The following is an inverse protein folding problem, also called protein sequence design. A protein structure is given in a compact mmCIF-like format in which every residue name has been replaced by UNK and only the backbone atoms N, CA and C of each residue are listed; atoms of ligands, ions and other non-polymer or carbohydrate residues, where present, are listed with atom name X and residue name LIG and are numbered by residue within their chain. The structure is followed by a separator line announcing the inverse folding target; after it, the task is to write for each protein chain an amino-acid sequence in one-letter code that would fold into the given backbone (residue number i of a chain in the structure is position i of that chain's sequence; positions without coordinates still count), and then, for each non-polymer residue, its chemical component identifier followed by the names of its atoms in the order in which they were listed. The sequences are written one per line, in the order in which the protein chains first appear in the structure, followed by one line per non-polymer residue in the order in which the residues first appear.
data_IF_019732296991
#
_entry.id   IF_019732296991
#
_cell.length_a   1.000
_cell.length_b   1.000
_cell.length_c   1.000
_cell.angle_alpha   90.00
_cell.angle_beta   90.00
_cell.angle_gamma   90.00
#
_symmetry.space_group_name_H-M   'P 1'
#
loop_
_entity.id
_entity.type
_entity.pdbx_description
1 polymer ?
#
# COMPACT_ATOMS: atom_id res chain seq x y z
N UNK A 1 35.81 -45.81 1.72
CA UNK A 1 36.62 -44.94 1.17
C UNK A 1 36.50 -43.75 1.71
N UNK A 2 37.47 -43.24 2.54
CA UNK A 2 38.00 -41.83 2.89
C UNK A 2 37.42 -40.49 3.18
N UNK A 3 37.92 -40.23 4.43
CA UNK A 3 37.56 -38.86 5.36
C UNK A 3 38.09 -37.96 4.43
N UNK A 4 37.51 -36.52 4.30
CA UNK A 4 38.26 -35.46 4.76
C UNK A 4 37.30 -34.25 5.50
N UNK A 5 37.75 -34.31 7.22
CA UNK A 5 37.55 -32.99 7.84
C UNK A 5 38.18 -31.63 6.98
N UNK A 6 37.66 -30.68 7.17
CA UNK A 6 38.36 -29.17 7.15
C UNK A 6 37.90 -28.39 7.44
N UNK A 7 38.32 -27.92 9.05
CA UNK A 7 37.89 -26.82 9.96
C UNK A 7 38.56 -25.80 9.67
N UNK A 8 37.82 -24.65 9.29
CA UNK A 8 39.09 -23.20 9.41
C UNK A 8 38.06 -22.47 10.43
N UNK A 9 38.82 -21.93 11.56
CA UNK A 9 38.24 -20.55 12.49
C UNK A 9 38.81 -19.48 11.96
N UNK A 10 37.89 -18.41 12.13
CA UNK A 10 38.62 -16.98 11.69
C UNK A 10 37.75 -15.69 12.48
N UNK A 11 38.53 -15.38 13.32
CA UNK A 11 38.29 -14.75 14.32
C UNK A 11 38.48 -13.20 13.86
N UNK A 12 37.14 -12.16 14.21
CA UNK A 12 37.86 -10.99 13.58
C UNK A 12 37.93 -9.90 15.42
N UNK A 13 38.93 -9.38 15.72
CA UNK A 13 38.84 -8.21 16.75
C UNK A 13 38.07 -7.16 16.61
N UNK A 14 37.97 -6.72 16.72
CA UNK A 14 37.45 -4.84 16.62
C UNK A 14 38.28 -4.29 17.93
N UNK A 15 39.23 -3.63 17.30
CA UNK A 15 39.69 -3.03 18.59
C UNK A 15 39.56 -1.34 17.94
N UNK A 16 38.98 -0.27 18.60
CA UNK A 16 39.10 0.74 18.28
C UNK A 16 38.30 1.51 19.70
N UNK A 17 39.02 2.01 20.50
CA UNK A 17 38.84 2.90 22.00
C UNK A 17 39.42 4.06 21.11
N UNK A 18 38.48 4.90 21.26
CA UNK A 18 38.40 6.37 20.73
C UNK A 18 37.61 7.29 22.45
N UNK A 19 39.11 7.91 23.19
CA UNK A 19 38.25 8.49 24.29
C UNK A 19 38.04 9.84 23.68
N UNK A 20 36.83 10.18 24.63
CA UNK A 20 36.35 11.68 24.72
C UNK A 20 36.93 12.54 25.61
N UNK A 21 37.89 13.49 25.33
CA UNK A 21 38.01 14.39 26.25
C UNK A 21 37.65 15.34 26.42
N UNK A 22 37.23 15.98 27.73
CA UNK A 22 36.57 17.19 28.55
C UNK A 22 37.12 18.44 27.30
N UNK A 23 36.76 19.61 26.97
CA UNK A 23 36.47 21.09 27.92
C UNK A 23 36.07 22.17 26.46
N UNK A 24 34.82 22.97 26.97
CA UNK A 24 35.08 24.36 26.62
C UNK A 24 35.20 25.62 26.26
N UNK A 25 35.44 26.14 25.31
CA UNK A 25 34.14 27.20 25.11
C UNK A 25 34.69 28.09 23.88
N UNK A 26 33.97 29.26 23.82
CA UNK A 26 33.26 30.13 22.76
C UNK A 26 33.42 30.58 21.90
N UNK A 27 32.40 31.06 20.69
CA UNK A 27 31.93 31.90 19.91
C UNK A 27 31.15 32.21 18.64
N UNK A 28 30.42 32.91 18.54
CA UNK A 28 29.43 32.90 17.28
C UNK A 28 29.82 32.96 16.48
N UNK A 29 28.57 32.27 15.37
CA UNK A 29 28.57 32.84 14.35
C UNK A 29 26.95 32.52 13.56
N UNK A 30 26.36 33.32 13.70
CA UNK A 30 25.48 33.54 13.09
C UNK A 30 25.18 33.16 11.70
N UNK A 31 24.96 32.12 11.23
CA UNK A 31 24.56 31.88 9.55
C UNK A 31 23.28 30.53 10.05
N UNK A 32 22.25 31.14 9.81
CA UNK A 32 20.94 30.47 9.20
C UNK A 32 20.79 29.13 8.42
N UNK A 33 21.32 28.27 8.40
CA UNK A 33 20.68 26.81 7.97
C UNK A 33 18.97 26.66 8.10
N UNK A 34 17.97 27.22 8.05
CA UNK A 34 17.31 26.83 7.15
C UNK A 34 17.29 26.19 6.19
N UNK A 35 17.93 25.15 6.43
CA UNK A 35 17.99 23.55 5.36
C UNK A 35 16.59 23.58 5.08
N UNK A 36 15.52 24.30 4.29
CA UNK A 36 14.55 23.15 3.73
C UNK A 36 14.96 22.20 3.07
N UNK A 37 15.58 21.55 3.44
CA UNK A 37 15.00 19.74 2.91
C UNK A 37 14.29 19.87 1.88
N UNK A 38 15.14 19.82 0.41
CA UNK A 38 14.00 19.52 -0.52
C UNK A 38 12.66 19.28 -0.56
N UNK A 39 11.83 19.61 -0.18
CA UNK A 39 10.79 18.57 0.12
C UNK A 39 9.80 18.03 -0.78
N UNK A 40 10.56 16.38 -0.89
CA UNK A 40 10.22 15.74 -2.02
C UNK A 40 9.01 16.02 -2.47
N UNK A 41 9.23 16.86 -3.62
CA UNK A 41 7.86 17.46 -4.21
C UNK A 41 7.12 15.61 -4.68
N UNK A 42 6.43 15.33 -4.03
CA UNK A 42 5.71 14.05 -4.65
C UNK A 42 5.39 13.48 -5.60
N UNK A 43 6.66 13.19 -6.72
CA UNK A 43 6.42 13.17 -7.98
C UNK A 43 5.05 12.72 -8.76
N UNK A 44 4.04 14.04 -9.02
CA UNK A 44 2.63 13.65 -9.37
C UNK A 44 2.87 12.33 -10.56
N UNK A 45 2.39 11.40 -10.38
CA UNK A 45 2.16 10.38 -11.16
C UNK A 45 1.29 10.54 -12.53
N UNK A 46 1.42 10.07 -13.65
CA UNK A 46 0.68 10.29 -15.22
C UNK A 46 -0.88 9.40 -14.68
N UNK A 47 -1.70 10.13 -14.76
CA UNK A 47 -2.76 9.33 -14.54
C UNK A 47 -2.94 8.10 -15.75
N UNK A 48 -3.69 6.82 -15.38
CA UNK A 48 -3.69 6.00 -16.70
C UNK A 48 -4.79 6.71 -17.50
N UNK A 49 -5.07 5.81 -18.53
CA UNK A 49 -6.21 6.14 -19.59
C UNK A 49 -7.73 5.42 -19.01
N UNK A 50 -7.09 4.26 -18.51
CA UNK A 50 -8.61 3.93 -17.74
C UNK A 50 -8.35 3.00 -16.35
N UNK A 51 -9.31 3.21 -15.74
CA UNK A 51 -9.63 1.95 -14.27
C UNK A 51 -9.81 0.96 -14.37
N UNK A 52 -10.77 0.59 -15.71
CA UNK A 52 -11.43 -0.52 -15.90
C UNK A 52 -10.84 -1.91 -16.37
N UNK A 53 -11.30 -2.81 -15.75
CA UNK A 53 -10.02 -4.08 -16.07
C UNK A 53 -10.20 -4.72 -14.93
N UNK A 54 -9.24 -6.01 -14.58
CA UNK A 54 -9.00 -7.23 -13.58
C UNK A 54 -7.68 -6.70 -13.22
N UNK A 55 -7.72 -6.74 -11.84
CA UNK A 55 -6.26 -6.37 -10.92
C UNK A 55 -5.67 -7.28 -10.85
N UNK A 56 -4.57 -7.49 -10.33
CA UNK A 56 -3.98 -8.00 -9.01
C UNK A 56 -3.08 -6.74 -7.92
N UNK A 57 -3.69 -7.32 -6.44
CA UNK A 57 -3.80 -6.07 -5.77
C UNK A 57 -1.98 -6.84 -5.75
N UNK A 58 -0.81 -6.05 -5.27
CA UNK A 58 0.87 -6.23 -5.41
C UNK A 58 1.17 -5.60 -4.65
N UNK A 59 0.13 -4.47 -3.98
CA UNK A 59 0.43 -4.27 -2.26
C UNK A 59 -0.29 -2.64 -1.46
N UNK A 60 0.03 -2.66 -0.79
CA UNK A 60 -1.37 -1.96 0.39
C UNK A 60 -0.37 -1.19 1.36
N UNK A 61 -0.82 0.03 1.76
CA UNK A 61 0.33 1.16 2.11
C UNK A 61 1.56 0.87 2.14
N UNK A 62 1.92 0.77 0.98
CA UNK A 62 3.36 0.57 0.47
C UNK A 62 3.94 -0.92 0.89
N UNK A 63 3.27 -1.59 1.39
CA UNK A 63 3.65 -3.18 1.91
C UNK A 63 3.23 -4.23 0.68
N UNK A 64 4.68 -4.75 0.43
CA UNK A 64 4.03 -5.66 -0.92
C UNK A 64 2.89 -6.99 -0.02
N UNK A 65 2.31 -7.24 -0.80
CA UNK A 65 1.47 -8.31 -0.48
C UNK A 65 1.97 -9.69 -0.99
N UNK A 66 2.87 -10.06 0.42
CA UNK A 66 3.56 -11.59 0.72
C UNK A 66 2.89 -12.59 0.98
N UNK A 67 3.02 -13.88 0.39
CA UNK A 67 2.03 -15.01 1.30
C UNK A 67 1.54 -15.44 0.50
N UNK A 68 0.63 -16.18 1.04
CA UNK A 68 -0.60 -17.37 0.21
C UNK A 68 -2.02 -16.86 -0.21
N UNK A 69 -1.95 -15.15 0.02
CA UNK A 69 -3.27 -14.68 -0.38
C UNK A 69 -3.10 -14.07 -1.35
N UNK A 70 -4.15 -14.09 -2.82
CA UNK A 70 -3.77 -13.06 -3.84
C UNK A 70 -5.24 -12.52 -3.89
N UNK A 71 -5.15 -11.74 -4.17
CA UNK A 71 -6.65 -10.59 -4.11
C UNK A 71 -6.75 -10.17 -5.60
N UNK A 72 -8.12 -10.88 -6.38
CA UNK A 72 -8.25 -10.02 -7.19
C UNK A 72 -9.52 -8.86 -7.39
N UNK A 73 -9.23 -7.65 -7.86
CA UNK A 73 -9.66 -7.00 -8.09
C UNK A 73 -9.99 -6.54 -9.16
N UNK A 74 -11.57 -6.45 -9.26
CA UNK A 74 -12.81 -6.40 -10.52
C UNK A 74 -12.74 -4.90 -10.53
N UNK A 75 -12.84 -4.18 -12.08
CA UNK A 75 -13.11 -2.39 -12.16
C UNK A 75 -13.91 -2.23 -13.42
N UNK A 76 -15.22 -1.99 -13.25
CA UNK A 76 -15.90 -1.85 -13.98
C UNK A 76 -16.31 -0.39 -14.25
N UNK A 77 -16.96 0.02 -15.44
CA UNK A 77 -16.99 1.58 -15.87
C UNK A 77 -17.86 2.23 -14.33
N UNK A 78 -18.07 1.27 -13.47
CA UNK A 78 -18.92 2.07 -12.03
C UNK A 78 -19.09 1.65 -10.83
N UNK A 79 -18.39 0.55 -11.20
CA UNK A 79 -18.31 -0.01 -9.81
C UNK A 79 -16.61 -1.01 -9.57
N UNK A 80 -15.95 -0.60 -8.15
CA UNK A 80 -14.59 -1.43 -7.98
C UNK A 80 -15.00 -2.75 -7.12
N UNK A 81 -14.75 -4.07 -7.02
CA UNK A 81 -14.72 -4.56 -5.85
C UNK A 81 -14.26 -5.80 -6.24
N UNK A 82 -14.08 -6.85 -4.75
CA UNK A 82 -13.37 -7.59 -4.86
C UNK A 82 -13.81 -8.98 -3.49
N UNK A 83 -13.75 -9.90 -3.36
CA UNK A 83 -14.18 -11.17 -2.94
C UNK A 83 -13.79 -10.99 -1.12
N UNK A 84 -14.61 -11.34 -0.44
CA UNK A 84 -16.31 -11.45 -0.57
C UNK A 84 -17.00 -10.74 -0.83
N UNK A 85 -17.94 -10.16 -1.79
CA UNK A 85 -18.94 -9.14 -1.95
C UNK A 85 -19.74 -9.12 -0.87
N UNK A 86 -20.39 -10.24 -0.07
CA UNK A 86 -20.81 -9.94 0.76
C UNK A 86 -20.67 -9.27 2.00
N UNK A 87 -19.02 -9.12 2.28
CA UNK A 87 -18.70 -8.55 3.11
C UNK A 87 -18.34 -6.60 3.16
N UNK A 88 -19.27 -6.57 1.94
CA UNK A 88 -19.32 -5.20 1.79
C UNK A 88 -17.91 -4.42 0.97
N UNK A 89 -17.53 -5.60 0.22
CA UNK A 89 -16.06 -4.89 -0.76
C UNK A 89 -16.50 -4.84 -2.04
N UNK A 90 -17.29 -3.53 -2.16
CA UNK A 90 -17.78 -2.79 -2.91
C UNK A 90 -17.72 -1.51 -3.18
N UNK A 91 -18.08 -1.03 -4.05
CA UNK A 91 -17.83 0.44 -4.23
C UNK A 91 -18.14 1.03 -5.33
N UNK A 92 -19.17 1.91 -5.49
CA UNK A 92 -19.32 2.84 -6.62
C UNK A 92 -18.50 3.85 -7.15
N UNK A 93 -17.62 3.90 -7.81
CA UNK A 93 -16.95 5.14 -8.63
C UNK A 93 -17.34 6.17 -9.19
N UNK A 94 -16.04 7.26 -9.40
CA UNK A 94 -16.08 8.06 -10.96
C UNK A 94 -14.36 8.50 -10.68
N UNK A 95 -14.48 8.63 -12.46
CA UNK A 95 -12.71 8.57 -12.72
C UNK A 95 -12.94 9.69 -13.65
N UNK A 96 -11.80 10.35 -13.37
CA UNK A 96 -11.56 11.84 -14.08
C UNK A 96 -10.12 11.87 -14.33
N UNK A 97 -9.40 11.63 -15.35
CA UNK A 97 -7.71 12.49 -15.50
C UNK A 97 -7.35 11.95 -13.99
N UNK A 98 -7.09 11.16 -13.37
CA UNK A 98 -6.57 11.32 -12.52
C UNK A 98 -6.76 11.32 -10.97
N UNK A 99 -7.99 12.03 -10.80
CA UNK A 99 -9.15 12.23 -9.65
C UNK A 99 -10.03 11.22 -9.56
N UNK A 100 -9.98 10.14 -8.71
CA UNK A 100 -10.83 9.23 -8.39
C UNK A 100 -11.97 9.56 -7.25
N UNK A 101 -13.50 9.47 -7.44
CA UNK A 101 -14.12 9.28 -6.62
C UNK A 101 -14.86 8.27 -6.12
N UNK A 102 -14.74 7.51 -4.84
CA UNK A 102 -15.69 6.39 -3.98
C UNK A 102 -16.50 6.92 -3.38
N UNK A 103 -17.32 5.86 -3.40
CA UNK A 103 -18.70 5.54 -2.35
C UNK A 103 -19.04 4.34 -2.13
N UNK A 104 -18.61 3.74 -0.68
CA UNK A 104 -19.22 2.57 -0.58
C UNK A 104 -20.84 1.93 -1.17
N UNK A 105 -20.48 0.68 -2.04
CA UNK A 105 -22.24 0.41 -2.24
C UNK A 105 -22.89 0.08 -1.27
N UNK A 106 -24.21 -0.04 -0.87
CA UNK A 106 -25.19 -0.85 -0.08
C UNK A 106 -24.95 -2.18 0.13
N UNK A 107 -25.20 -2.39 1.69
CA UNK A 107 -24.77 -4.61 1.58
C UNK A 107 -25.45 -4.86 0.79
N UNK A 108 -25.22 -6.10 0.15
CA UNK A 108 -25.73 -6.66 -0.77
C UNK A 108 -26.73 -7.59 0.14
N UNK A 109 -26.61 -7.90 1.52
CA UNK A 109 -27.67 -8.24 2.40
C UNK A 109 -28.41 -7.37 3.28
N UNK A 110 -28.75 -6.22 2.38
CA UNK A 110 -30.34 -5.60 3.01
C UNK A 110 -31.64 -5.95 2.54
N UNK A 111 -32.21 -6.21 3.93
CA UNK A 111 -33.35 -6.97 4.37
C UNK A 111 -34.39 -6.78 2.94
N UNK A 112 -35.12 -7.23 2.15
CA UNK A 112 -36.17 -6.96 1.44
C UNK A 112 -38.01 -7.17 1.93
N UNK A 113 -38.78 -6.48 1.64
CA UNK A 113 -39.38 -6.86 2.37
C UNK A 113 -40.00 -8.38 2.36
N UNK A 114 -40.16 -8.94 3.41
CA UNK A 114 -40.92 -10.41 4.19
C UNK A 114 -39.71 -11.42 3.67
N UNK A 115 -38.58 -10.79 3.46
CA UNK A 115 -37.10 -11.76 3.39
C UNK A 115 -36.33 -11.75 4.08
N UNK A 116 -35.51 -12.91 5.20
CA UNK A 116 -34.50 -11.86 5.54
C UNK A 116 -33.32 -11.75 4.84
N UNK A 117 -32.64 -10.95 5.19
CA UNK A 117 -31.05 -10.94 5.15
C UNK A 117 -30.45 -12.12 4.93
N UNK A 118 -29.77 -12.44 3.17
CA UNK A 118 -28.64 -13.41 3.61
C UNK A 118 -27.56 -13.16 4.44
N UNK A 119 -27.23 -14.17 5.05
CA UNK A 119 -26.18 -14.26 6.17
C UNK A 119 -24.44 -14.03 5.93
N UNK A 120 -23.61 -13.53 5.58
CA UNK A 120 -22.23 -13.31 5.13
C UNK A 120 -21.81 -13.71 6.20
N UNK A 121 -21.34 -15.39 5.99
CA UNK A 121 -19.86 -15.90 7.25
C UNK A 121 -18.91 -16.43 6.96
N UNK A 122 -18.21 -15.72 6.37
CA UNK A 122 -16.95 -16.29 5.26
C UNK A 122 -16.30 -15.65 6.13
N UNK A 123 -15.11 -15.83 6.88
CA UNK A 123 -13.87 -15.18 7.44
C UNK A 123 -13.52 -14.05 6.57
N UNK A 124 -12.52 -13.20 7.19
CA UNK A 124 -12.12 -12.63 6.16
C UNK A 124 -10.89 -11.97 7.12
N UNK A 125 -9.67 -12.44 5.89
CA UNK A 125 -8.46 -12.29 6.19
C UNK A 125 -7.90 -10.53 6.54
N UNK A 126 -7.13 -10.28 7.50
CA UNK A 126 -6.95 -8.78 7.96
C UNK A 126 -6.25 -8.23 6.38
N UNK A 127 -5.80 -8.47 5.69
CA UNK A 127 -5.47 -7.73 4.05
C UNK A 127 -6.54 -7.39 3.54
N UNK A 128 -7.73 -8.25 3.43
CA UNK A 128 -9.21 -7.64 2.17
C UNK A 128 -9.69 -6.67 3.83
N UNK A 129 -9.15 -6.33 4.64
CA UNK A 129 -9.79 -5.48 5.70
C UNK A 129 -9.15 -4.22 5.29
N UNK A 130 -7.82 -4.27 5.34
CA UNK A 130 -6.89 -3.27 4.83
C UNK A 130 -7.35 -2.88 3.48
N UNK A 131 -6.79 -3.30 2.99
CA UNK A 131 -7.28 -3.21 1.18
C UNK A 131 -8.49 -2.30 1.41
N UNK A 132 -9.61 -2.49 2.10
CA UNK A 132 -10.67 -2.27 1.99
C UNK A 132 -10.87 -0.71 2.66
N UNK A 133 -10.47 -0.56 3.71
CA UNK A 133 -9.86 0.96 3.84
C UNK A 133 -9.07 1.76 3.32
N UNK A 134 -8.29 1.21 2.46
CA UNK A 134 -7.68 1.94 1.35
C UNK A 134 -8.36 2.37 0.28
N UNK A 135 -9.63 1.54 -0.22
CA UNK A 135 -10.60 1.89 -1.02
C UNK A 135 -11.16 3.09 -0.50
N UNK A 136 -12.09 3.17 0.71
CA UNK A 136 -12.33 3.89 1.30
C UNK A 136 -11.98 5.31 1.40
N UNK A 137 -10.55 5.44 0.98
CA UNK A 137 -9.57 6.36 1.20
C UNK A 137 -9.57 7.23 -0.02
N UNK A 138 -9.31 6.19 -0.96
CA UNK A 138 -9.17 6.83 -2.65
C UNK A 138 -9.48 7.92 -3.27
N UNK A 139 -8.59 9.04 -3.33
CA UNK A 139 -8.41 10.36 -4.48
C UNK A 139 -8.16 10.20 -5.75
N UNK A 140 -6.82 9.48 -5.72
CA UNK A 140 -6.52 9.69 -6.80
C UNK A 140 -5.49 8.59 -7.22
N UNK A 141 -6.02 7.96 -8.85
CA UNK A 141 -4.90 7.20 -9.30
C UNK A 141 -3.65 8.08 -10.83
N UNK A 142 -2.48 6.99 -10.24
CA UNK A 142 -0.81 7.06 -11.19
C UNK A 142 -0.72 5.77 -11.88
N UNK A 143 -0.47 6.17 -13.07
CA UNK A 143 0.36 5.29 -13.90
C UNK A 143 2.17 5.23 -12.82
N UNK A 144 2.66 4.29 -12.21
CA UNK A 144 3.94 3.60 -11.69
C UNK A 144 4.72 3.53 -13.13
N UNK A 145 6.19 3.73 -12.70
CA UNK A 145 7.43 3.05 -14.01
C UNK A 145 7.12 1.83 -14.39
N UNK A 146 6.78 0.87 -13.86
CA UNK A 146 6.20 -0.55 -13.54
C UNK A 146 5.14 -1.13 -14.52
N UNK A 147 4.19 -0.26 -14.51
CA UNK A 147 3.52 -0.12 -15.67
C UNK A 147 2.55 -0.68 -14.82
N UNK A 148 2.32 -0.51 -13.63
CA UNK A 148 1.55 -0.51 -12.13
C UNK A 148 0.26 0.66 -12.27
N UNK A 149 -0.69 0.63 -12.04
CA UNK A 149 -1.73 1.52 -11.01
C UNK A 149 -1.60 1.73 -9.62
N UNK A 150 -1.02 2.86 -9.06
CA UNK A 150 -1.26 3.24 -7.93
C UNK A 150 -2.44 3.95 -7.47
N UNK A 151 -3.27 3.61 -6.61
CA UNK A 151 -4.42 4.12 -6.19
C UNK A 151 -3.82 4.74 -4.80
N UNK A 152 -4.66 6.23 -4.56
CA UNK A 152 -4.04 7.15 -3.22
C UNK A 152 -4.91 7.71 -2.81
N UNK A 153 -4.76 8.06 -1.86
CA UNK A 153 -5.82 9.02 -0.85
C UNK A 153 -6.00 9.00 0.89
N UNK A 154 -6.25 10.13 1.52
CA UNK A 154 -6.51 9.90 2.73
C UNK A 154 -4.95 9.01 3.62
N UNK A 155 -3.80 9.19 3.32
CA UNK A 155 -3.19 8.32 3.96
C UNK A 155 -2.83 6.99 3.50
N UNK A 156 -3.78 6.47 2.91
CA UNK A 156 -3.65 4.93 2.45
C UNK A 156 -3.57 4.99 0.27
N UNK A 157 -2.62 3.62 0.11
CA UNK A 157 -2.38 3.05 -1.15
C UNK A 157 -2.55 1.98 -1.54
N UNK A 158 -3.11 1.64 -2.91
CA UNK A 158 -3.01 0.38 -3.54
C UNK A 158 -2.27 0.30 -4.20
N UNK A 159 -1.25 -0.88 -4.82
CA UNK A 159 -0.46 -0.84 -6.38
C UNK A 159 -1.33 -1.92 -6.29
N UNK A 160 -1.54 -2.03 -7.77
CA UNK A 160 -2.21 -2.75 -8.68
C UNK A 160 -1.67 -3.23 -10.25
N UNK A 161 -1.80 -4.13 -10.20
CA UNK A 161 -0.86 -4.97 -11.72
C UNK A 161 -2.61 -5.13 -12.61
N UNK A 162 -2.37 -5.14 -13.92
CA UNK A 162 -3.35 -5.53 -14.79
C UNK A 162 -2.83 -7.23 -14.85
N UNK A 163 -4.49 -7.95 -15.09
CA UNK A 163 -4.35 -9.01 -14.64
C UNK A 163 -4.60 -10.15 -16.17
#
# INVERSE_FOLDING_TARGET
MRARAFLVLSALVLVGCGSRDDRAAPQGVDRSANESAPQAQAKTLPPPDSLVGEWRVAGIDGNSLTGNIGIAVSIDENTIGYEPRCRGFVWNYRYARGEVGVTRAPPLNSPVDGVPAPVCLVAVPPELIALGKAFDAVEQAGRTPENGVLLSGGGHSVTLFSQ
#
